data_IF_228852682977
#
_entry.id   IF_228852682977
#
_cell.length_a   1.000
_cell.length_b   1.000
_cell.length_c   1.000
_cell.angle_alpha   90.00
_cell.angle_beta   90.00
_cell.angle_gamma   90.00
#
_symmetry.space_group_name_H-M   'P 1'
#
loop_
_entity.id
_entity.type
_entity.pdbx_description
1 polymer ?
#
# COMPACT_ATOMS: atom_id res chain seq x y z
N UNK A 1 -10.85 19.71 -13.98
CA UNK A 1 -10.50 18.26 -14.39
C UNK A 1 -9.98 18.11 -12.65
N UNK A 2 -11.21 16.92 -11.87
CA UNK A 2 -11.21 17.07 -11.09
C UNK A 2 -10.04 16.20 -10.56
N UNK A 3 -8.75 16.05 -9.46
CA UNK A 3 -7.95 15.42 -9.08
C UNK A 3 -7.82 14.87 -7.76
N UNK A 4 -8.42 13.83 -7.77
CA UNK A 4 -8.55 12.73 -6.72
C UNK A 4 -7.33 12.86 -5.53
N UNK A 5 -7.03 13.15 -4.42
CA UNK A 5 -6.14 13.33 -3.67
C UNK A 5 -6.84 11.95 -1.89
N UNK A 6 -5.83 11.02 -2.12
CA UNK A 6 -6.18 10.20 -1.17
C UNK A 6 -5.10 9.21 -0.91
N UNK A 7 -4.46 8.65 0.33
CA UNK A 7 -3.89 8.29 1.32
C UNK A 7 -4.16 6.84 1.61
N UNK A 8 -2.85 6.47 1.77
CA UNK A 8 -2.57 4.91 2.57
C UNK A 8 -1.32 4.67 3.29
N UNK A 9 -1.23 4.06 4.05
CA UNK A 9 -0.42 3.54 5.28
C UNK A 9 -0.44 2.47 5.69
N UNK A 10 0.69 2.14 5.84
CA UNK A 10 1.55 0.24 6.17
C UNK A 10 2.66 0.19 7.03
N UNK A 11 2.63 -0.07 8.10
CA UNK A 11 3.17 0.14 9.25
C UNK A 11 4.12 1.16 9.07
N UNK A 12 5.27 1.99 8.92
CA UNK A 12 6.06 2.95 8.99
C UNK A 12 5.31 3.58 7.29
N UNK A 13 5.10 3.25 6.35
CA UNK A 13 4.86 3.37 5.02
C UNK A 13 3.80 4.67 4.66
N UNK A 14 4.32 5.68 4.12
CA UNK A 14 2.80 6.53 3.73
C UNK A 14 3.32 7.00 1.89
N UNK A 15 1.71 6.57 2.18
CA UNK A 15 1.90 6.75 -0.02
C UNK A 15 0.39 7.77 0.51
N UNK A 16 1.20 9.41 -0.33
CA UNK A 16 0.00 10.35 -0.86
C UNK A 16 -0.35 10.02 -2.43
N UNK A 17 -1.57 9.89 -2.96
CA UNK A 17 -1.37 9.48 -4.13
C UNK A 17 -2.52 10.92 -4.61
N UNK A 18 -2.44 10.90 -6.43
CA UNK A 18 -3.39 11.92 -6.58
C UNK A 18 -3.71 10.88 -8.02
N UNK A 19 -4.84 11.10 -8.51
CA UNK A 19 -5.56 10.04 -9.17
C UNK A 19 -6.44 11.10 -10.52
N UNK A 20 -6.28 10.74 -11.80
CA UNK A 20 -6.74 11.41 -12.48
C UNK A 20 -7.27 10.25 -13.59
N UNK A 21 -8.39 10.38 -14.20
CA UNK A 21 -8.25 9.96 -15.73
C UNK A 21 -7.58 10.19 -16.39
N UNK A 22 -7.00 9.07 -17.40
CA UNK A 22 -5.64 8.94 -18.31
C UNK A 22 -5.52 7.15 -18.18
N UNK A 23 -4.08 7.36 -18.97
CA UNK A 23 -4.02 6.01 -19.64
C UNK A 23 -2.93 5.00 -19.18
N UNK A 24 -3.28 4.83 -17.81
CA UNK A 24 -2.51 4.04 -17.03
C UNK A 24 -1.60 4.58 -16.44
N UNK A 25 -0.42 5.35 -16.74
CA UNK A 25 0.83 5.67 -16.27
C UNK A 25 0.67 5.42 -14.73
N UNK A 26 1.72 5.21 -13.79
CA UNK A 26 2.12 5.11 -12.52
C UNK A 26 3.29 5.70 -12.29
N UNK A 27 3.42 6.77 -11.95
CA UNK A 27 5.05 7.40 -11.62
C UNK A 27 4.80 7.46 -10.13
N UNK A 28 6.17 7.36 -9.45
CA UNK A 28 6.52 7.26 -8.03
C UNK A 28 7.61 8.44 -7.81
N UNK A 29 7.15 9.21 -7.31
CA UNK A 29 8.50 9.99 -6.79
C UNK A 29 9.42 10.04 -7.74
N UNK A 30 8.48 10.70 -8.90
CA UNK A 30 9.40 10.90 -10.64
C UNK A 30 10.04 9.37 -11.20
N UNK A 31 10.17 8.56 -10.67
CA UNK A 31 10.50 7.44 -11.54
C UNK A 31 9.11 6.00 -12.30
N UNK A 32 9.26 6.19 -13.28
CA UNK A 32 8.36 4.73 -13.55
C UNK A 32 8.12 3.67 -12.55
N UNK A 33 6.89 3.11 -11.78
CA UNK A 33 6.79 2.60 -10.98
C UNK A 33 6.95 0.83 -10.90
N UNK A 34 7.11 0.69 -12.39
CA UNK A 34 8.38 -1.08 -12.51
C UNK A 34 9.83 -0.72 -12.23
N UNK A 35 10.04 0.96 -12.59
CA UNK A 35 11.80 0.88 -11.82
C UNK A 35 11.53 0.73 -10.46
N UNK A 36 10.74 1.48 -9.58
CA UNK A 36 10.82 1.53 -8.38
C UNK A 36 10.34 0.30 -7.95
N UNK A 37 9.30 -0.50 -8.43
CA UNK A 37 9.26 -2.05 -7.25
C UNK A 37 9.74 -3.25 -8.75
N UNK A 38 11.25 -3.30 -8.71
CA UNK A 38 11.63 -4.36 -9.24
C UNK A 38 11.46 -5.62 -9.33
N UNK A 39 10.62 -6.59 -8.27
CA UNK A 39 9.97 -7.34 -8.11
C UNK A 39 8.83 -7.51 -8.69
N UNK A 40 8.12 -8.17 -9.66
CA UNK A 40 6.73 -8.51 -10.16
C UNK A 40 5.62 -9.16 -9.05
N UNK A 41 5.96 -9.30 -8.03
CA UNK A 41 4.80 -9.84 -7.19
C UNK A 41 4.61 -8.73 -6.62
N UNK A 42 5.89 -7.33 -6.26
CA UNK A 42 5.18 -5.68 -5.92
C UNK A 42 4.21 -5.27 -6.36
N UNK A 43 4.98 -5.60 -8.07
CA UNK A 43 4.00 -4.67 -9.15
C UNK A 43 2.39 -5.31 -9.35
N UNK A 44 2.43 -6.21 -8.98
CA UNK A 44 0.83 -7.15 -8.76
C UNK A 44 0.35 -6.60 -7.62
N UNK A 45 1.07 -6.53 -6.52
CA UNK A 45 0.12 -5.87 -4.91
C UNK A 45 -0.68 -4.34 -5.79
N UNK A 46 0.67 -3.46 -6.68
CA UNK A 46 -0.25 -2.07 -6.85
C UNK A 46 -1.17 -2.59 -7.57
N UNK A 47 -1.07 -3.35 -8.58
CA UNK A 47 -2.28 -3.71 -9.41
C UNK A 47 -3.45 -4.37 -9.18
N UNK A 48 -3.30 -4.36 -8.34
CA UNK A 48 -4.38 -5.36 -7.77
C UNK A 48 -6.03 -5.14 -7.46
N UNK A 49 -5.59 -3.67 -6.87
CA UNK A 49 -6.84 -2.81 -7.06
C UNK A 49 -7.76 -3.03 -8.35
N UNK A 50 -6.42 -2.46 -9.44
CA UNK A 50 -7.23 -1.95 -10.58
C UNK A 50 -7.67 -3.18 -11.16
N UNK A 51 -7.31 -4.00 -11.22
CA UNK A 51 -7.93 -5.52 -11.57
C UNK A 51 -8.89 -6.02 -11.14
N UNK A 52 -9.38 -5.73 -9.79
CA UNK A 52 -10.80 -6.04 -9.19
C UNK A 52 -11.78 -4.99 -9.64
N UNK A 53 -11.27 -4.17 -9.69
CA UNK A 53 -12.75 -3.04 -10.20
C UNK A 53 -12.57 -3.25 -12.04
N UNK A 54 -11.47 -3.98 -12.16
CA UNK A 54 -11.75 -4.25 -14.15
C UNK A 54 -11.74 -2.92 -14.41
N UNK A 55 -10.76 -1.77 -13.76
CA UNK A 55 -9.79 -0.66 -14.40
C UNK A 55 -9.07 -0.55 -14.84
N UNK A 56 -8.41 -1.04 -15.35
CA UNK A 56 -6.84 -1.36 -15.89
C UNK A 56 -6.76 -0.21 -16.95
N UNK A 57 -5.50 0.64 -16.86
CA UNK A 57 -5.36 1.77 -17.74
C UNK A 57 -6.09 2.54 -18.09
N UNK A 58 -7.26 2.51 -16.77
CA UNK A 58 -8.05 4.04 -17.07
C UNK A 58 -7.43 5.50 -16.33
N UNK A 59 -6.87 5.13 -15.57
CA UNK A 59 -6.34 6.32 -14.86
C UNK A 59 -4.83 6.29 -14.06
N UNK A 60 -4.83 7.44 -14.31
CA UNK A 60 -3.09 8.24 -14.32
C UNK A 60 -3.42 8.77 -12.66
N UNK A 61 -2.05 7.49 -12.28
CA UNK A 61 -1.21 7.91 -11.07
C UNK A 61 -0.41 7.92 -10.62
N UNK A 62 -0.13 9.38 -10.01
CA UNK A 62 0.95 10.53 -9.21
C UNK A 62 0.98 9.97 -7.37
N UNK A 63 2.33 8.88 -7.30
CA UNK A 63 2.49 9.02 -6.17
C UNK A 63 3.97 9.11 -5.61
N UNK A 64 3.00 10.11 -3.85
CA UNK A 64 4.69 10.88 -3.16
C UNK A 64 4.71 9.97 -1.74
N UNK A 65 6.06 8.75 -2.10
CA UNK A 65 5.95 7.79 -1.15
C UNK A 65 7.28 8.38 -0.29
N UNK A 66 7.28 7.96 0.98
CA UNK A 66 7.67 8.19 2.61
C UNK A 66 7.66 7.00 3.36
N UNK A 67 8.87 6.91 3.86
CA UNK A 67 8.93 5.86 4.79
C UNK A 67 9.11 4.18 4.83
N UNK A 68 9.41 3.77 5.84
CA UNK A 68 9.86 2.14 5.80
C UNK A 68 10.42 1.39 5.32
N UNK A 69 9.81 0.34 3.83
CA UNK A 69 10.16 -0.75 3.51
C UNK A 69 9.68 -0.36 2.10
N UNK A 70 10.32 -0.94 1.08
CA UNK A 70 9.64 -1.65 -0.18
C UNK A 70 8.19 -2.31 -0.35
N UNK A 71 8.29 -3.18 0.44
CA UNK A 71 6.77 -4.20 0.47
C UNK A 71 6.18 -3.56 1.63
N UNK A 72 5.99 -2.90 2.48
CA UNK A 72 5.55 -1.69 3.32
C UNK A 72 4.81 -0.89 2.13
N UNK A 73 5.87 -0.09 1.21
CA UNK A 73 5.31 0.84 0.73
C UNK A 73 4.56 0.11 -0.98
N UNK A 74 4.67 -0.57 -1.29
CA UNK A 74 3.36 -1.18 -2.12
C UNK A 74 2.44 -1.15 -1.66
N UNK A 75 1.86 -1.76 -0.24
CA UNK A 75 0.97 -1.85 0.07
C UNK A 75 0.24 -0.96 0.40
N UNK A 76 1.29 0.10 1.15
CA UNK A 76 0.19 1.54 1.22
C UNK A 76 -0.03 2.14 -0.07
N UNK A 77 0.42 2.29 -1.41
CA UNK A 77 -0.31 2.52 -2.39
C UNK A 77 -1.65 2.04 -2.76
N UNK A 78 -1.06 0.34 -2.84
CA UNK A 78 -2.69 -0.40 -2.97
C UNK A 78 -3.76 -0.09 -2.45
N UNK A 79 -3.55 0.71 -0.86
CA UNK A 79 -4.43 1.02 -0.05
C UNK A 79 -4.92 2.33 -0.33
N UNK A 80 -4.26 3.11 -1.05
CA UNK A 80 -4.39 4.60 -1.40
C UNK A 80 -5.11 4.66 -2.60
N UNK A 81 -4.62 3.82 -3.32
CA UNK A 81 -5.80 3.47 -4.99
C UNK A 81 -7.06 3.27 -4.74
N UNK A 82 -7.40 2.02 -4.23
CA UNK A 82 -8.51 1.32 -3.44
C UNK A 82 -9.61 2.06 -2.88
N UNK A 83 -8.81 3.61 -2.12
CA UNK A 83 -9.84 4.58 -1.46
C UNK A 83 -10.07 5.50 -2.50
N UNK A 84 -9.26 5.99 -3.46
CA UNK A 84 -9.39 6.65 -4.87
C UNK A 84 -10.60 6.26 -5.63
N UNK A 85 -10.47 5.15 -5.78
CA UNK A 85 -11.64 4.09 -6.77
C UNK A 85 -12.79 4.37 -6.38
N UNK A 86 -12.73 4.15 -4.86
CA UNK A 86 -14.09 4.65 -4.09
C UNK A 86 -14.70 5.90 -3.89
N UNK A 87 -13.75 7.04 -4.13
CA UNK A 87 -14.29 8.32 -3.95
C UNK A 87 -14.34 8.83 -5.76
N UNK A 88 -14.32 7.94 -6.67
CA UNK A 88 -14.66 8.06 -8.28
C UNK A 88 -16.03 7.58 -8.19
N UNK A 89 -16.50 5.61 -7.58
CA UNK A 89 -17.55 5.54 -7.66
C UNK A 89 -17.07 4.89 -6.44
N UNK A 90 -18.52 4.86 -6.00
CA UNK A 90 -18.92 4.19 -4.97
C UNK A 90 -18.82 2.75 -5.07
N UNK A 91 -19.62 2.71 -5.57
CA UNK A 91 -19.95 1.37 -6.48
C UNK A 91 -18.73 0.12 -6.14
N UNK A 92 -17.71 0.53 -6.14
CA UNK A 92 -16.32 -0.49 -6.29
C UNK A 92 -16.30 -0.85 -4.83
N UNK A 93 -16.84 0.11 -3.49
CA UNK A 93 -16.41 -0.72 -2.21
C UNK A 93 -16.86 -1.73 -1.94
N UNK A 94 -17.60 -2.21 -2.22
CA UNK A 94 -18.33 -3.67 -2.08
C UNK A 94 -17.51 -4.80 -2.23
N UNK A 95 -16.57 -4.16 -3.90
CA UNK A 95 -16.12 -5.83 -4.31
C UNK A 95 -14.46 -5.65 -3.63
N UNK A 96 -14.07 -4.45 -3.34
CA UNK A 96 -12.66 -4.38 -3.25
C UNK A 96 -12.64 -4.05 -1.02
N UNK A 97 -14.11 -4.35 -0.58
CA UNK A 97 -13.92 -4.85 0.80
C UNK A 97 -13.83 -6.33 0.76
N UNK A 98 -14.89 -7.30 0.12
CA UNK A 98 -14.82 -8.20 0.12
C UNK A 98 -13.23 -9.14 -0.24
N UNK A 99 -12.53 -8.54 -0.71
CA UNK A 99 -11.08 -8.73 -0.84
C UNK A 99 -10.14 -7.84 0.27
N UNK A 100 -10.71 -7.62 1.22
CA UNK A 100 -10.21 -6.93 2.48
C UNK A 100 -8.97 -5.59 2.02
N UNK A 101 -9.03 -4.96 0.47
CA UNK A 101 -8.31 -4.19 0.45
C UNK A 101 -8.28 -2.76 0.90
N UNK A 102 -9.61 -2.35 1.46
CA UNK A 102 -9.98 -1.48 1.85
C UNK A 102 -9.35 -0.86 3.60
N UNK A 103 -9.12 -2.50 4.35
CA UNK A 103 -8.62 -2.28 5.65
C UNK A 103 -7.22 -1.78 5.52
N UNK A 104 -7.11 -0.67 6.53
CA UNK A 104 -6.10 -0.36 6.99
C UNK A 104 -5.20 -1.66 7.61
N UNK A 105 -4.07 -2.43 7.30
CA UNK A 105 -3.81 -3.69 8.47
C UNK A 105 -2.87 -2.96 9.50
N UNK A 106 -3.42 -2.97 10.73
CA UNK A 106 -3.10 -2.69 12.37
C UNK A 106 -1.62 -2.87 12.70
N UNK A 107 -1.09 -4.30 12.19
CA UNK A 107 0.18 -4.79 13.23
C UNK A 107 1.13 -3.82 12.36
N UNK A 108 2.10 -3.59 13.62
CA UNK A 108 3.55 -2.89 13.61
C UNK A 108 4.19 -3.61 14.29
N UNK A 109 5.69 -3.01 14.93
CA UNK A 109 6.87 -3.78 15.00
C UNK A 109 6.29 -3.54 16.18
N UNK A 110 5.95 -5.09 17.26
CA UNK A 110 5.92 -4.90 19.20
C UNK A 110 7.12 -4.08 19.37
N UNK A 111 7.32 -3.35 20.50
CA UNK A 111 8.31 -2.72 21.60
C UNK A 111 8.86 -4.00 22.23
N UNK A 112 9.93 -3.63 22.08
CA UNK A 112 11.31 -4.81 23.09
C UNK A 112 10.39 -4.19 24.57
N UNK A 113 10.99 -5.67 25.51
CA UNK A 113 10.25 -5.38 26.97
C UNK A 113 11.83 -5.22 27.13
N UNK A 114 11.73 -4.21 28.61
CA UNK A 114 13.21 -4.41 29.50
C UNK A 114 13.41 -6.49 29.82
N UNK A 115 14.45 -6.55 29.96
CA UNK A 115 14.98 -8.00 30.43
C UNK A 115 14.59 -9.00 29.69
N UNK A 116 14.95 -8.46 28.16
CA UNK A 116 14.42 -9.53 26.68
C UNK A 116 15.33 -9.27 25.91
N UNK A 117 15.71 -10.20 25.12
CA UNK A 117 16.92 -10.09 23.69
C UNK A 117 16.30 -9.49 22.93
N UNK A 118 14.81 -9.60 22.45
CA UNK A 118 13.88 -9.12 21.62
C UNK A 118 12.60 -8.94 22.10
N UNK A 119 11.58 -8.53 21.11
CA UNK A 119 10.14 -8.01 21.63
C UNK A 119 9.08 -9.71 22.55
N UNK A 120 9.69 -10.55 21.99
CA UNK A 120 8.98 -11.64 22.70
C UNK A 120 9.97 -13.17 22.76
N UNK A 121 11.39 -12.92 22.44
CA UNK A 121 12.66 -13.88 23.03
C UNK A 121 13.08 -13.81 24.02
N UNK A 122 13.09 -15.09 24.92
CA UNK A 122 14.02 -15.55 25.98
C UNK A 122 14.93 -15.51 26.41
N UNK A 123 16.04 -14.95 27.19
CA UNK A 123 17.43 -15.85 26.99
C UNK A 123 16.94 -17.27 27.64
N UNK A 124 17.96 -18.13 27.05
CA UNK A 124 18.31 -19.71 27.09
C UNK A 124 18.51 -19.56 28.50
N UNK A 125 18.03 -20.73 29.65
CA UNK A 125 18.42 -20.88 30.54
C UNK A 125 19.16 -22.30 31.31
N UNK A 126 19.97 -21.98 31.68
CA UNK A 126 20.34 -23.91 31.98
C UNK A 126 19.14 -23.72 33.76
N UNK A 127 18.92 -25.41 34.04
CA UNK A 127 18.36 -25.57 35.04
C UNK A 127 19.49 -26.30 35.50
N UNK A 128 19.27 -26.04 37.42
CA UNK A 128 20.65 -26.76 38.49
C UNK A 128 19.86 -28.17 38.82
#
# INVERSE_FOLDING_TARGET
MNTINTSGRRKTSIARIYMQAGNGNITINGRDYKEYFTTGTLQYIVDQAFRLAKVEGQYDVKVNLSGGGISGQAEAVRLAIAKALCEINPEYRPILKAEGLMRRDPRMVERKKPGRPKARKRFQFSKR
#
